data_IF_080835064004
#
_entry.id   IF_080835064004
#
_cell.length_a   1.000
_cell.length_b   1.000
_cell.length_c   1.000
_cell.angle_alpha   90.00
_cell.angle_beta   90.00
_cell.angle_gamma   90.00
#
_symmetry.space_group_name_H-M   'P 1'
#
loop_
_entity.id
_entity.type
_entity.pdbx_description
1 polymer ?
#
# COMPACT_ATOMS: atom_id res chain seq x y z
N UNK A 1 -1.98 -4.60 0.91
CA UNK A 1 -1.61 -3.45 2.02
C UNK A 1 -0.41 -3.55 2.06
N UNK A 2 0.50 -2.38 2.73
CA UNK A 2 1.88 -2.36 2.73
C UNK A 2 1.50 -2.21 4.41
N UNK A 3 2.67 -3.44 5.21
CA UNK A 3 2.60 -3.65 6.72
C UNK A 3 4.10 -2.78 6.80
N UNK A 4 3.75 -1.34 7.53
CA UNK A 4 5.11 -0.68 8.02
C UNK A 4 5.52 -1.32 9.18
N UNK A 5 7.41 -0.73 8.97
CA UNK A 5 7.62 -1.26 10.44
C UNK A 5 7.85 -0.06 10.98
N UNK A 6 8.68 0.05 12.43
CA UNK A 6 9.22 0.99 13.06
C UNK A 6 10.40 1.97 12.11
N UNK A 7 10.94 1.60 10.83
CA UNK A 7 11.61 2.37 10.64
C UNK A 7 11.27 2.69 9.00
N UNK A 8 9.81 2.60 8.41
CA UNK A 8 9.53 2.51 7.40
C UNK A 8 8.71 3.69 7.71
N UNK A 9 9.47 5.16 7.35
CA UNK A 9 8.97 6.33 6.63
C UNK A 9 7.72 6.81 5.77
N UNK A 10 6.94 7.60 5.71
CA UNK A 10 6.26 8.13 4.56
C UNK A 10 6.97 8.44 3.45
N UNK A 11 8.43 8.66 3.56
CA UNK A 11 8.94 9.19 2.61
C UNK A 11 8.92 7.38 1.57
N UNK A 12 9.57 6.31 2.28
CA UNK A 12 9.58 5.26 1.91
C UNK A 12 7.95 4.64 0.80
N UNK A 13 7.16 5.27 1.97
CA UNK A 13 5.79 4.83 1.48
C UNK A 13 5.60 5.40 -0.01
N UNK A 14 6.48 6.66 -0.36
CA UNK A 14 6.01 7.46 -0.83
C UNK A 14 6.67 7.33 -2.53
N UNK A 15 8.09 6.63 -2.16
CA UNK A 15 8.59 6.37 -3.51
C UNK A 15 8.63 4.70 -3.57
N UNK A 16 7.52 3.97 -2.77
CA UNK A 16 7.28 3.30 -3.51
C UNK A 16 6.14 3.67 -4.60
N UNK A 17 5.29 4.17 -3.76
CA UNK A 17 4.18 4.70 -5.29
C UNK A 17 4.80 5.22 -6.13
N UNK A 18 5.46 5.90 -6.39
CA UNK A 18 5.83 6.62 -7.58
C UNK A 18 6.94 5.62 -8.42
N UNK A 19 7.72 4.96 -7.67
CA UNK A 19 8.56 3.80 -8.68
C UNK A 19 7.04 2.68 -9.15
N UNK A 20 6.50 2.12 -8.70
CA UNK A 20 5.35 1.20 -8.86
C UNK A 20 4.30 2.46 -10.19
N UNK A 21 4.47 3.34 -9.99
CA UNK A 21 3.47 4.00 -11.04
C UNK A 21 4.49 4.52 -12.14
N UNK A 22 5.50 4.67 -12.31
CA UNK A 22 6.93 4.93 -13.53
C UNK A 22 6.24 3.22 -13.78
N UNK A 23 6.93 2.24 -13.68
CA UNK A 23 7.03 0.94 -13.60
C UNK A 23 5.91 0.33 -14.54
N UNK A 24 4.76 0.92 -14.01
CA UNK A 24 3.64 0.05 -14.27
C UNK A 24 2.94 1.00 -15.74
N UNK A 25 3.14 2.51 -15.44
CA UNK A 25 2.47 3.01 -16.26
C UNK A 25 1.21 3.86 -15.60
N UNK A 26 1.19 3.83 -14.75
CA UNK A 26 -0.40 3.92 -14.44
C UNK A 26 -0.73 4.78 -12.97
N UNK A 27 -1.92 5.11 -12.10
CA UNK A 27 -1.73 5.57 -10.83
C UNK A 27 -1.70 4.56 -9.90
N UNK A 28 -1.41 4.32 -8.87
CA UNK A 28 -0.85 3.15 -8.10
C UNK A 28 -1.15 4.09 -7.06
N UNK A 29 -1.68 3.44 -5.23
CA UNK A 29 -2.13 4.25 -4.40
C UNK A 29 -1.38 2.78 -3.49
N UNK A 30 -0.88 2.94 -2.87
CA UNK A 30 0.49 2.47 -1.60
C UNK A 30 -0.57 2.75 0.03
N UNK A 31 -1.25 1.38 0.41
CA UNK A 31 -1.66 1.90 1.78
C UNK A 31 -1.07 1.39 2.96
N UNK A 32 -1.07 1.97 4.13
CA UNK A 32 -0.88 0.69 5.24
C UNK A 32 -2.19 0.10 5.71
N UNK A 33 -2.62 -0.43 6.73
CA UNK A 33 -3.73 -0.87 7.25
C UNK A 33 -4.58 0.14 7.96
N UNK A 34 -3.89 1.28 8.64
CA UNK A 34 -4.59 2.09 9.22
C UNK A 34 -5.06 3.86 8.65
N UNK A 35 -4.80 3.47 7.25
CA UNK A 35 -5.15 4.40 6.45
C UNK A 35 -6.28 4.19 5.42
N UNK A 36 -7.53 2.87 5.34
CA UNK A 36 -8.24 2.30 5.36
C UNK A 36 -9.61 3.00 6.61
N UNK A 37 -10.93 2.78 6.06
CA UNK A 37 -11.93 2.45 7.19
C UNK A 37 -11.74 1.19 7.08
N UNK A 38 -12.27 0.42 8.21
CA UNK A 38 -12.28 -0.88 8.66
C UNK A 38 -12.65 -1.50 7.57
N UNK A 39 -14.05 -1.17 7.57
CA UNK A 39 -15.07 -2.38 6.10
C UNK A 39 -14.36 -2.50 5.26
N UNK A 40 -13.50 -1.50 4.32
CA UNK A 40 -12.64 -2.11 3.01
C UNK A 40 -11.23 -2.34 3.64
N UNK A 41 -10.90 -2.50 4.49
CA UNK A 41 -9.07 -3.37 5.37
C UNK A 41 -9.76 -4.70 5.08
N UNK A 42 -10.80 -5.18 5.83
CA UNK A 42 -11.40 -6.26 5.79
C UNK A 42 -11.53 -6.92 4.29
N UNK A 43 -12.35 -6.27 3.45
CA UNK A 43 -12.60 -6.69 2.25
C UNK A 43 -11.23 -6.94 1.75
N UNK A 44 -10.31 -6.14 1.76
CA UNK A 44 -8.87 -6.11 1.05
C UNK A 44 -8.15 -7.41 1.59
N UNK A 45 -8.53 -7.62 3.05
CA UNK A 45 -7.30 -9.29 3.74
C UNK A 45 -8.44 -10.40 3.35
N UNK A 46 -9.12 -10.36 2.63
CA UNK A 46 -10.30 -11.62 2.30
C UNK A 46 -9.70 -11.30 0.81
N UNK A 47 -9.65 -10.46 -0.13
CA UNK A 47 -9.23 -10.65 -1.55
C UNK A 47 -7.54 -10.18 -1.92
N UNK A 48 -6.87 -9.87 -1.20
CA UNK A 48 -5.53 -9.79 -0.86
C UNK A 48 -5.22 -11.45 -1.53
N UNK A 49 -4.12 -11.42 -2.74
CA UNK A 49 -3.06 -12.31 -3.04
C UNK A 49 -1.81 -12.24 -2.31
N UNK A 50 -1.26 -13.57 -2.27
CA UNK A 50 -0.07 -13.39 -1.51
C UNK A 50 0.99 -13.06 -3.11
N UNK A 51 2.14 -12.62 -2.99
CA UNK A 51 2.93 -12.28 -4.09
C UNK A 51 4.39 -12.78 -4.01
#
# INVERSE_FOLDING_TARGET
MVEPTAQTTLMDIGAIRFELKQLLGMEVDVLTPNSLPASFRDQVLREAMAV
#
